data_IF_363138575764
#
_entry.id   IF_363138575764
#
_cell.length_a   1.000
_cell.length_b   1.000
_cell.length_c   1.000
_cell.angle_alpha   90.00
_cell.angle_beta   90.00
_cell.angle_gamma   90.00
#
_symmetry.space_group_name_H-M   'P 1'
#
loop_
_entity.id
_entity.type
_entity.pdbx_description
1 polymer ?
#
# COMPACT_ATOMS: atom_id res chain seq x y z
N UNK A 1 -10.27 -10.12 -22.67
CA UNK A 1 -11.70 -9.87 -22.77
C UNK A 1 -11.60 -7.67 -22.90
N UNK A 2 -12.25 -7.50 -23.36
CA UNK A 2 -12.41 -5.76 -23.22
C UNK A 2 -12.82 -5.61 -21.96
N UNK A 3 -12.05 -4.40 -21.42
CA UNK A 3 -11.79 -4.14 -20.30
C UNK A 3 -13.27 -3.42 -19.93
N UNK A 4 -14.20 -3.64 -18.68
CA UNK A 4 -14.93 -2.90 -18.73
C UNK A 4 -15.18 -1.85 -18.25
N UNK A 5 -14.32 -1.18 -16.99
CA UNK A 5 -13.80 -0.34 -16.39
C UNK A 5 -12.68 0.65 -16.85
N UNK A 6 -12.49 2.12 -16.75
CA UNK A 6 -11.59 2.46 -17.37
C UNK A 6 -11.64 3.83 -17.06
N UNK A 7 -10.45 4.17 -16.01
CA UNK A 7 -10.39 5.65 -15.29
C UNK A 7 -10.36 6.57 -16.30
N UNK A 8 -10.49 6.68 -17.57
CA UNK A 8 -10.71 7.62 -18.93
C UNK A 8 -12.02 7.70 -18.79
N UNK A 9 -12.75 7.11 -18.85
CA UNK A 9 -14.36 7.16 -19.13
C UNK A 9 -15.01 7.58 -17.89
N UNK A 10 -15.66 8.99 -17.83
CA UNK A 10 -16.70 9.85 -16.61
C UNK A 10 -17.38 9.29 -15.99
N UNK A 11 -18.02 7.75 -16.55
CA UNK A 11 -18.83 7.04 -15.75
C UNK A 11 -18.31 6.08 -14.85
N UNK A 12 -17.43 5.29 -15.58
CA UNK A 12 -16.46 4.58 -14.79
C UNK A 12 -15.42 4.72 -13.93
N UNK A 13 -15.38 6.51 -13.74
CA UNK A 13 -14.26 6.71 -12.80
C UNK A 13 -15.43 7.18 -11.67
N UNK A 14 -16.91 7.67 -11.91
CA UNK A 14 -17.81 7.38 -10.49
C UNK A 14 -17.82 5.95 -10.09
N UNK A 15 -17.87 5.28 -10.89
CA UNK A 15 -18.02 3.81 -9.97
C UNK A 15 -17.01 2.92 -9.51
N UNK A 16 -15.34 3.52 -10.29
CA UNK A 16 -14.20 3.16 -9.80
C UNK A 16 -14.15 3.85 -8.24
N UNK A 17 -14.00 4.75 -8.33
CA UNK A 17 -14.40 6.38 -7.17
C UNK A 17 -15.21 5.82 -5.92
N UNK A 18 -16.29 5.01 -6.19
CA UNK A 18 -17.26 4.57 -5.44
C UNK A 18 -16.68 3.21 -4.76
N UNK A 19 -16.12 2.34 -5.62
CA UNK A 19 -15.03 0.69 -5.26
C UNK A 19 -14.47 1.28 -4.30
N UNK A 20 -13.54 2.46 -4.25
CA UNK A 20 -12.43 2.99 -3.43
C UNK A 20 -12.99 3.62 -1.82
N UNK A 21 -14.27 3.87 -2.05
CA UNK A 21 -15.17 4.37 -0.85
C UNK A 21 -15.60 3.36 -0.25
N UNK A 22 -16.02 2.34 -0.98
CA UNK A 22 -17.10 0.76 -0.63
C UNK A 22 -15.60 0.27 0.71
N UNK A 23 -14.72 -0.10 -0.23
CA UNK A 23 -13.87 -0.64 0.41
C UNK A 23 -12.95 0.08 1.64
N UNK A 24 -13.01 1.11 1.69
CA UNK A 24 -12.45 1.89 2.61
C UNK A 24 -13.61 1.93 3.78
N UNK A 25 -14.94 1.85 3.78
CA UNK A 25 -15.83 1.99 4.52
C UNK A 25 -16.64 0.47 5.10
N UNK A 26 -16.79 0.02 4.33
CA UNK A 26 -17.51 -1.14 4.61
C UNK A 26 -17.21 -2.81 4.48
N UNK A 27 -15.83 -2.39 3.14
CA UNK A 27 -14.93 -3.50 3.60
C UNK A 27 -15.10 -4.65 1.83
N UNK A 28 -14.69 -5.42 2.07
CA UNK A 28 -14.58 -6.70 0.58
C UNK A 28 -15.23 -7.55 1.08
N UNK A 29 -17.03 -7.62 0.52
CA UNK A 29 -17.71 -8.74 1.18
C UNK A 29 -18.94 -8.78 0.58
N UNK A 30 -20.31 -8.72 0.89
CA UNK A 30 -21.30 -9.29 0.38
C UNK A 30 -21.82 -7.33 0.56
N UNK A 31 -21.43 -6.78 1.31
CA UNK A 31 -22.24 -5.08 1.35
C UNK A 31 -21.22 -4.48 0.31
N UNK A 32 -20.79 -4.69 -0.19
CA UNK A 32 -19.48 -3.80 -1.18
C UNK A 32 -20.02 -3.68 -2.77
N UNK A 33 -20.56 -4.41 -2.75
CA UNK A 33 -21.18 -4.21 -4.61
C UNK A 33 -22.81 -3.34 -3.99
N UNK A 34 -23.64 -3.45 -3.13
CA UNK A 34 -24.77 -2.63 -3.17
C UNK A 34 -24.12 -1.23 -2.78
N UNK A 35 -23.15 -1.00 -2.13
CA UNK A 35 -22.75 0.54 -1.55
C UNK A 35 -21.89 1.01 -2.50
N UNK A 36 -21.06 0.53 -3.55
CA UNK A 36 -21.10 0.99 -4.41
C UNK A 36 -22.27 1.58 -5.47
N UNK A 37 -23.05 0.36 -5.78
CA UNK A 37 -24.17 1.09 -6.60
C UNK A 37 -24.76 2.30 -6.10
N UNK A 38 -24.96 2.55 -4.70
CA UNK A 38 -25.72 3.37 -4.10
C UNK A 38 -24.53 4.83 -4.39
N UNK A 39 -23.81 4.29 -4.31
CA UNK A 39 -22.65 5.79 -4.83
C UNK A 39 -22.35 6.62 -5.90
N UNK A 40 -22.37 5.50 -6.55
CA UNK A 40 -21.72 5.76 -8.31
C UNK A 40 -23.63 6.60 -8.62
N UNK A 41 -24.46 5.63 -8.07
CA UNK A 41 -25.78 6.68 -8.43
C UNK A 41 -26.10 5.79 -10.02
N UNK A 42 -26.42 7.01 -10.83
CA UNK A 42 -27.21 6.15 -12.11
C UNK A 42 -25.62 5.27 -12.86
N UNK A 43 -24.65 5.71 -12.76
CA UNK A 43 -23.30 5.00 -13.11
C UNK A 43 -23.64 3.92 -12.84
N UNK A 44 -23.98 3.38 -11.49
CA UNK A 44 -23.55 2.35 -10.75
C UNK A 44 -24.89 1.20 -11.28
N UNK A 45 -25.76 1.93 -11.99
CA UNK A 45 -26.95 0.89 -12.52
C UNK A 45 -27.01 -0.21 -13.30
N UNK A 46 -25.44 -0.01 -14.11
CA UNK A 46 -25.21 -1.33 -15.06
C UNK A 46 -23.72 -2.21 -14.54
N UNK A 47 -23.57 -2.19 -12.92
CA UNK A 47 -22.93 -2.97 -12.50
C UNK A 47 -23.34 -4.23 -12.39
N UNK A 48 -22.90 -5.26 -12.49
CA UNK A 48 -23.42 -6.52 -11.91
C UNK A 48 -22.33 -7.31 -11.51
N UNK A 49 -22.62 -7.97 -10.62
CA UNK A 49 -22.13 -8.96 -9.70
C UNK A 49 -20.71 -9.39 -10.18
N UNK A 50 -20.69 -10.15 -11.17
CA UNK A 50 -20.06 -10.65 -12.08
C UNK A 50 -18.86 -9.19 -12.38
N UNK A 51 -19.47 -8.35 -12.26
CA UNK A 51 -18.12 -7.51 -12.19
C UNK A 51 -16.95 -6.90 -11.07
N UNK A 52 -17.64 -7.15 -10.16
CA UNK A 52 -17.50 -6.81 -8.52
C UNK A 52 -15.46 -7.19 -8.63
N UNK A 53 -15.18 -8.29 -9.27
CA UNK A 53 -13.43 -8.46 -9.18
C UNK A 53 -12.88 -7.83 -10.17
N UNK A 54 -13.21 -7.18 -11.65
CA UNK A 54 -12.60 -6.78 -12.06
C UNK A 54 -12.79 -5.15 -11.90
N UNK A 55 -13.80 -4.65 -11.30
CA UNK A 55 -13.93 -3.40 -10.85
C UNK A 55 -12.78 -2.90 -9.36
N UNK A 56 -13.21 -3.83 -8.68
CA UNK A 56 -12.41 -3.58 -7.33
C UNK A 56 -10.75 -3.46 -7.92
N UNK A 57 -10.27 -4.77 -8.88
CA UNK A 57 -8.55 -4.69 -9.01
C UNK A 57 -8.56 -3.59 -9.72
N UNK A 58 -9.29 -2.76 -10.56
CA UNK A 58 -9.23 -1.92 -11.60
C UNK A 58 -9.16 -0.89 -10.77
N UNK A 59 -9.79 -0.28 -9.85
CA UNK A 59 -10.61 0.56 -8.63
C UNK A 59 -9.14 1.13 -8.40
N UNK A 60 -8.58 -0.35 -7.84
CA UNK A 60 -6.79 -0.37 -6.87
C UNK A 60 -5.82 -0.10 -7.82
N UNK A 61 -5.77 0.15 -9.15
CA UNK A 61 -4.82 1.03 -9.96
C UNK A 61 -4.17 2.32 -9.60
N UNK A 62 -5.10 2.77 -9.48
CA UNK A 62 -4.56 4.25 -9.20
C UNK A 62 -3.96 4.20 -7.61
N UNK A 63 -4.36 3.33 -6.87
CA UNK A 63 -3.90 3.91 -4.99
C UNK A 63 -2.37 3.57 -5.31
N UNK A 64 -1.98 4.07 -4.54
CA UNK A 64 -0.44 4.22 -4.15
C UNK A 64 -0.04 4.45 -2.38
N UNK A 65 0.35 3.85 -1.59
CA UNK A 65 -0.03 3.76 -0.17
C UNK A 65 1.21 4.81 0.34
N UNK A 66 2.04 4.13 -0.67
CA UNK A 66 3.91 4.43 -0.14
C UNK A 66 4.01 5.80 -1.71
N UNK A 67 4.49 7.01 -0.87
CA UNK A 67 5.44 7.86 -1.83
C UNK A 67 6.29 8.15 -1.45
N UNK A 68 7.71 7.86 -2.34
CA UNK A 68 9.04 8.05 -2.21
C UNK A 68 9.13 9.25 -1.84
N UNK A 69 9.69 9.77 -0.63
CA UNK A 69 10.33 11.51 -0.67
C UNK A 69 11.20 11.32 -1.11
N UNK A 70 11.94 12.45 -1.45
CA UNK A 70 12.97 12.99 -2.05
C UNK A 70 14.22 13.14 -1.01
N UNK A 71 15.02 12.36 -1.63
CA UNK A 71 16.28 11.85 -0.98
C UNK A 71 16.90 13.02 -0.78
N UNK A 72 17.44 13.62 0.70
CA UNK A 72 17.64 14.70 1.13
C UNK A 72 19.48 14.57 1.03
N UNK A 73 19.86 13.06 1.17
CA UNK A 73 21.04 12.35 1.94
C UNK A 73 21.33 12.18 3.26
N UNK A 74 20.63 12.41 3.96
CA UNK A 74 20.13 11.92 5.38
C UNK A 74 19.50 11.19 5.47
N UNK A 75 19.82 9.65 5.77
CA UNK A 75 19.34 8.56 5.43
C UNK A 75 18.28 8.17 6.99
N UNK A 76 18.36 8.90 7.66
CA UNK A 76 17.65 8.70 9.07
C UNK A 76 16.81 9.92 9.01
N UNK A 77 17.04 11.28 8.23
CA UNK A 77 15.86 11.81 8.35
C UNK A 77 14.71 11.80 7.25
N UNK A 78 15.31 10.73 5.91
CA UNK A 78 14.46 10.42 4.82
C UNK A 78 13.91 9.03 5.03
N UNK A 79 14.15 8.07 6.01
CA UNK A 79 13.01 7.35 6.45
C UNK A 79 12.42 7.66 7.46
N UNK A 80 12.91 8.51 8.35
CA UNK A 80 11.63 9.27 9.28
C UNK A 80 10.41 10.44 8.51
N UNK A 81 10.89 10.65 7.31
CA UNK A 81 10.02 10.99 6.80
C UNK A 81 8.67 10.16 5.80
N UNK A 82 9.33 9.02 5.41
CA UNK A 82 8.51 7.98 4.61
C UNK A 82 7.70 7.40 5.52
N UNK A 83 8.48 7.09 6.89
CA UNK A 83 7.46 6.37 7.94
C UNK A 83 6.54 7.14 8.45
N UNK A 84 6.37 8.81 8.80
CA UNK A 84 5.30 9.71 9.23
C UNK A 84 4.04 9.20 9.27
N UNK A 85 3.85 9.22 8.00
CA UNK A 85 2.68 8.53 7.81
C UNK A 85 2.10 7.76 8.92
N UNK A 86 2.61 6.83 9.23
CA UNK A 86 2.15 5.48 10.21
C UNK A 86 1.88 5.81 11.15
N UNK A 87 2.28 7.01 12.08
CA UNK A 87 1.28 7.46 12.96
C UNK A 87 0.13 8.71 13.22
N UNK A 88 -0.54 8.65 11.86
CA UNK A 88 -1.79 8.98 11.32
C UNK A 88 -2.93 8.07 11.26
N UNK A 89 -4.23 7.93 11.71
CA UNK A 89 -5.29 6.73 11.17
C UNK A 89 -5.10 6.94 9.48
N UNK A 90 -5.11 5.31 9.16
CA UNK A 90 -5.03 5.08 7.86
C UNK A 90 -5.78 5.80 6.96
N UNK A 91 -5.50 6.20 5.69
CA UNK A 91 -6.59 6.84 5.38
C UNK A 91 -6.99 5.84 3.95
N UNK A 92 -8.18 6.56 3.40
CA UNK A 92 -9.18 5.71 2.56
C UNK A 92 -8.37 5.24 1.38
N UNK A 93 -7.02 5.38 0.61
CA UNK A 93 -6.53 4.45 -0.11
C UNK A 93 -5.74 3.08 0.74
N UNK A 94 -5.39 3.36 2.12
CA UNK A 94 -4.92 2.53 2.99
C UNK A 94 -5.84 1.60 3.03
N UNK A 95 -6.71 1.98 3.93
CA UNK A 95 -8.36 1.11 4.06
C UNK A 95 -8.82 0.39 2.77
N UNK A 96 -9.06 1.04 1.98
CA UNK A 96 -9.10 -0.06 0.39
C UNK A 96 -8.20 -1.16 0.21
N UNK A 97 -6.90 -0.66 -0.12
CA UNK A 97 -6.04 -1.99 0.20
C UNK A 97 -6.39 -2.94 1.34
N UNK A 98 -6.30 -2.46 2.48
CA UNK A 98 -6.36 -3.57 3.25
C UNK A 98 -7.81 -4.48 3.49
N UNK A 99 -8.78 -3.85 3.35
CA UNK A 99 -10.52 -4.66 2.78
C UNK A 99 -9.89 -6.03 1.77
N UNK A 100 -8.91 -5.88 1.30
CA UNK A 100 -8.88 -6.88 -0.09
C UNK A 100 -7.62 -7.73 0.34
N UNK A 101 -7.09 -7.35 1.29
CA UNK A 101 -5.68 -8.06 1.77
C UNK A 101 -5.76 -9.69 1.73
N UNK A 102 -6.83 -10.23 2.21
CA UNK A 102 -7.10 -11.57 2.45
C UNK A 102 -7.60 -12.06 1.33
N UNK A 103 -8.63 -11.46 0.92
CA UNK A 103 -8.97 -11.85 -1.07
C UNK A 103 -7.81 -12.00 -1.50
N UNK A 104 -7.13 -11.59 -1.67
CA UNK A 104 -6.01 -11.20 -2.55
C UNK A 104 -4.88 -12.62 -2.49
N UNK A 105 -5.07 -13.11 -1.52
CA UNK A 105 -4.27 -14.55 -0.75
C UNK A 105 -4.61 -15.47 -2.18
N UNK A 106 -5.69 -15.50 -2.34
CA UNK A 106 -6.65 -16.78 -3.35
C UNK A 106 -7.42 -15.98 -4.17
N UNK A 107 -7.08 -14.90 -5.05
CA UNK A 107 -7.67 -14.90 -6.08
C UNK A 107 -6.78 -13.60 -6.52
N UNK A 108 -6.64 -14.67 -7.60
CA UNK A 108 -5.15 -13.57 -7.87
C UNK A 108 -4.70 -12.70 -8.73
N UNK A 109 -6.02 -11.86 -9.19
CA UNK A 109 -5.93 -10.51 -9.94
C UNK A 109 -6.04 -9.54 -9.08
N UNK A 110 -6.88 -9.91 -7.06
CA UNK A 110 -6.70 -9.12 -6.25
C UNK A 110 -5.27 -8.70 -5.88
N UNK A 111 -4.71 -10.27 -6.25
CA UNK A 111 -3.25 -10.31 -5.45
C UNK A 111 -2.51 -9.49 -6.38
N UNK A 112 -2.43 -9.62 -7.37
CA UNK A 112 -1.78 -8.66 -8.60
C UNK A 112 -2.18 -7.00 -8.13
N UNK A 113 -3.61 -6.53 -7.96
CA UNK A 113 -3.74 -5.48 -7.04
C UNK A 113 -3.35 -4.72 -5.96
N UNK A 114 -3.38 -5.46 -5.26
CA UNK A 114 -2.29 -5.24 -3.88
C UNK A 114 -0.66 -4.80 -4.28
N UNK A 115 -0.23 -6.03 -5.29
CA UNK A 115 1.14 -5.74 -4.57
C UNK A 115 1.35 -4.52 -6.05
N UNK A 116 0.53 -3.66 -6.84
CA UNK A 116 1.19 -2.78 -7.08
C UNK A 116 0.67 -1.67 -6.70
N UNK A 117 -0.19 -1.47 -5.59
CA UNK A 117 -0.90 -0.65 -4.98
C UNK A 117 -0.04 -0.63 -3.95
N UNK A 118 0.30 -1.47 -3.12
CA UNK A 118 1.23 -1.84 -1.68
C UNK A 118 2.43 -2.20 -1.77
N UNK A 119 2.70 -3.45 -2.12
CA UNK A 119 4.16 -3.73 -2.20
C UNK A 119 5.58 -3.19 -2.76
N UNK A 120 5.04 -2.63 -4.13
CA UNK A 120 5.73 -2.22 -5.25
C UNK A 120 6.26 -0.86 -4.75
N UNK A 121 5.13 0.07 -4.22
CA UNK A 121 5.36 1.55 -3.76
C UNK A 121 6.27 1.14 -2.33
N UNK A 122 6.13 0.19 -1.60
CA UNK A 122 7.18 0.36 -0.44
C UNK A 122 8.37 0.09 -0.88
N UNK A 123 8.42 -0.78 -1.96
CA UNK A 123 9.90 -1.56 -2.49
C UNK A 123 10.39 -0.34 -3.16
N UNK A 124 10.05 0.38 -3.65
CA UNK A 124 10.79 1.49 -4.47
C UNK A 124 10.79 2.38 -3.34
N UNK A 125 10.15 2.83 -2.77
CA UNK A 125 10.14 4.27 -1.85
C UNK A 125 11.69 3.64 -1.30
N UNK A 126 11.91 2.44 -0.37
CA UNK A 126 13.34 1.93 0.70
C UNK A 126 14.49 1.40 -0.79
N UNK A 127 13.66 1.23 -1.57
CA UNK A 127 15.07 1.15 -2.57
C UNK A 127 15.37 2.90 -3.20
N UNK A 128 14.68 3.79 -3.26
CA UNK A 128 14.95 5.19 -3.43
C UNK A 128 16.22 5.60 -2.80
N UNK A 129 15.84 5.19 -1.14
CA UNK A 129 16.14 6.18 0.11
C UNK A 129 17.68 5.46 0.05
N UNK A 130 17.75 3.67 -0.56
CA UNK A 130 19.39 3.38 0.10
C UNK A 130 20.58 3.02 -1.31
N UNK A 131 19.70 3.64 -2.35
CA UNK A 131 20.30 3.88 -3.84
C UNK A 131 21.73 4.08 -3.64
N UNK A 132 21.88 5.02 -3.36
CA UNK A 132 23.33 5.43 -2.83
C UNK A 132 24.15 5.26 -2.31
N UNK A 133 23.65 4.75 -0.59
CA UNK A 133 24.37 3.96 -0.02
C UNK A 133 24.66 2.31 -0.59
N UNK A 134 23.90 1.87 -0.77
CA UNK A 134 24.56 0.89 -1.80
C UNK A 134 25.38 1.03 -3.17
N UNK A 135 25.64 1.76 -3.31
CA UNK A 135 25.71 2.07 -4.96
C UNK A 135 27.47 2.15 -3.92
N UNK A 136 27.56 2.98 -3.17
CA UNK A 136 29.11 3.36 -2.17
C UNK A 136 29.61 2.21 -1.62
N UNK A 137 28.58 1.01 -1.40
CA UNK A 137 29.31 -0.22 -0.59
C UNK A 137 28.93 -0.14 1.06
N UNK A 138 28.33 0.91 0.98
CA UNK A 138 28.23 1.41 2.43
C UNK A 138 27.35 0.15 3.35
N UNK A 139 25.82 0.13 2.14
CA UNK A 139 24.83 -1.19 2.43
C UNK A 139 24.83 -2.36 2.00
N UNK A 140 24.89 -3.22 1.94
CA UNK A 140 24.60 -4.65 1.42
C UNK A 140 23.27 -4.74 1.06
N UNK A 141 22.99 -4.70 -0.20
CA UNK A 141 21.32 -5.23 -0.73
C UNK A 141 20.50 -6.31 0.14
N UNK A 142 21.14 -7.20 0.14
CA UNK A 142 20.66 -8.31 1.41
C UNK A 142 19.61 -7.50 2.43
N UNK A 143 20.43 -6.65 3.25
CA UNK A 143 20.46 -5.52 4.28
C UNK A 143 18.92 -4.73 3.79
N UNK A 144 18.59 -4.35 2.20
CA UNK A 144 18.01 -3.81 1.36
C UNK A 144 16.36 -4.54 1.91
N UNK A 145 16.60 -5.62 1.10
CA UNK A 145 15.76 -6.61 1.68
C UNK A 145 15.07 -7.12 2.75
N UNK A 146 15.94 -7.14 3.68
CA UNK A 146 15.50 -7.88 5.19
C UNK A 146 14.71 -6.49 5.79
N UNK A 147 15.11 -4.69 5.15
CA UNK A 147 14.41 -3.96 5.87
C UNK A 147 13.34 -4.13 4.94
N UNK A 148 13.09 -4.11 3.76
CA UNK A 148 11.96 -4.05 3.01
C UNK A 148 10.84 -5.23 3.66
N UNK A 149 11.51 -6.34 3.73
CA UNK A 149 10.46 -7.49 4.69
C UNK A 149 9.72 -7.11 6.22
N UNK A 150 10.93 -6.58 6.91
CA UNK A 150 10.37 -5.96 8.00
C UNK A 150 9.07 -4.45 8.07
N UNK A 151 9.54 -3.41 7.31
CA UNK A 151 8.72 -2.26 6.59
C UNK A 151 7.32 -3.20 6.12
N UNK A 152 7.20 -4.27 5.36
CA UNK A 152 6.21 -4.69 4.91
C UNK A 152 5.44 -5.53 6.26
N UNK A 153 5.80 -6.27 7.11
CA UNK A 153 4.96 -6.75 7.92
C UNK A 153 4.52 -5.79 9.61
N UNK A 154 5.50 -4.67 9.34
CA UNK A 154 5.04 -3.68 10.05
C UNK A 154 4.37 -2.51 9.37
N UNK A 155 3.58 -2.38 8.28
CA UNK A 155 2.56 -1.78 7.64
C UNK A 155 1.50 -2.67 7.18
N UNK A 156 1.44 -4.02 7.03
CA UNK A 156 0.60 -5.01 7.05
C UNK A 156 -0.35 -4.95 8.78
N UNK A 157 0.63 -5.18 9.45
CA UNK A 157 -0.02 -5.01 10.88
C UNK A 157 -0.55 -3.91 11.43
N UNK A 158 -0.42 -2.59 10.91
CA UNK A 158 -1.11 -1.24 11.14
C UNK A 158 -1.98 -1.58 10.08
N UNK A 159 -2.19 -1.97 8.93
CA UNK A 159 -3.45 -1.89 8.20
C UNK A 159 -4.40 -2.80 9.04
N UNK A 160 -4.30 -3.81 9.51
CA UNK A 160 -4.93 -4.86 10.09
C UNK A 160 -5.79 -4.41 11.62
N UNK A 161 -4.53 -3.19 12.04
CA UNK A 161 -5.20 -3.18 13.80
C UNK A 161 -5.85 -1.70 13.68
N UNK A 162 -5.42 -0.97 12.67
CA UNK A 162 -6.34 0.68 12.75
C UNK A 162 -5.72 1.14 13.73
N UNK A 163 -5.48 1.03 14.81
CA UNK A 163 -4.61 1.59 15.61
C UNK A 163 -3.55 0.57 16.57
N UNK A 164 -2.42 1.30 16.64
CA UNK A 164 -1.17 0.81 16.95
C UNK A 164 -1.58 0.65 18.54
N UNK A 165 -0.95 -1.28 18.89
CA UNK A 165 -1.34 -1.53 20.14
C UNK A 165 -0.56 -0.68 21.08
N UNK A 166 0.60 -0.59 21.11
CA UNK A 166 0.84 0.49 21.73
C UNK A 166 1.55 1.67 21.22
N UNK A 167 1.77 2.71 21.84
CA UNK A 167 2.71 4.17 21.53
C UNK A 167 4.22 3.72 21.04
N UNK A 168 4.09 4.24 19.65
CA UNK A 168 5.30 3.63 18.39
C UNK A 168 6.07 5.11 18.77
N UNK A 169 7.32 5.37 19.34
CA UNK A 169 8.12 6.55 19.35
C UNK A 169 9.16 5.96 17.34
N UNK A 170 8.58 7.04 16.50
CA UNK A 170 9.18 6.54 15.45
C UNK A 170 10.38 7.34 15.10
N UNK A 171 10.95 8.46 16.31
CA UNK A 171 12.91 8.34 16.30
C UNK A 171 13.16 6.91 16.63
N UNK A 172 12.85 6.51 17.29
CA UNK A 172 13.50 5.19 18.39
C UNK A 172 13.45 3.84 17.11
N UNK A 173 12.42 3.69 16.54
CA UNK A 173 12.07 2.99 15.28
C UNK A 173 13.09 3.14 14.59
N UNK A 174 13.17 4.39 14.17
CA UNK A 174 14.36 4.88 12.97
C UNK A 174 15.89 4.26 12.94
N UNK A 175 15.92 4.59 14.28
CA UNK A 175 16.87 4.52 14.86
C UNK A 175 17.38 3.01 14.67
N UNK A 176 16.74 1.78 15.36
CA UNK A 176 16.41 0.78 15.14
C UNK A 176 17.00 0.05 13.78
N UNK A 177 15.76 1.09 12.90
CA UNK A 177 16.05 0.25 11.50
C UNK A 177 17.69 0.82 10.95
N UNK A 178 18.10 1.97 11.29
CA UNK A 178 19.42 2.40 10.12
C UNK A 178 20.07 1.34 11.24
N UNK A 179 20.44 1.32 12.47
CA UNK A 179 21.40 -0.01 13.70
C UNK A 179 22.13 -1.48 12.88
N UNK A 180 20.31 -1.76 12.31
CA UNK A 180 20.61 -3.18 11.69
C UNK A 180 21.00 -2.77 9.72
N UNK A 181 20.98 -1.45 9.59
CA UNK A 181 21.75 -1.44 7.74
C UNK A 181 23.06 -1.55 8.12
N UNK A 182 24.16 -0.86 9.56
CA UNK A 182 25.36 -1.09 9.63
C UNK A 182 26.31 -2.25 9.09
N UNK A 183 27.44 -1.95 9.29
CA UNK A 183 28.80 -2.49 8.24
C UNK A 183 28.22 -4.34 9.06
N UNK A 184 27.59 -5.04 8.14
CA UNK A 184 27.28 -6.35 7.83
C UNK A 184 28.70 -6.89 9.32
N UNK A 185 28.07 -7.68 9.95
CA UNK A 185 29.16 -8.48 11.11
C UNK A 185 30.00 -9.99 9.85
N UNK A 186 31.19 -9.31 9.51
CA UNK A 186 31.93 -10.51 8.29
C UNK A 186 31.67 -12.02 8.92
N UNK A 187 31.53 -12.88 8.35
CA UNK A 187 31.64 -14.13 8.69
C UNK A 187 32.70 -14.63 9.17
N UNK A 188 33.07 -14.67 9.86
CA UNK A 188 34.25 -15.47 10.41
C UNK A 188 34.37 -16.45 9.92
#
# INVERSE_FOLDING_TARGET
MPRRFDWASPSSRMVLSAALDALSEVGYGERTLPDIRARAGAAGELVEESDLLELVATALERVRVFTPPEPTGDLRADLAVLLRPWLARPGRDELAVAAVLSAGAWEPRLGCAVLHAFDRPLTQAVGALLAGAVADGRVAVTRVHTLNWLLRGLALDRLRGGQPRCPVDLEELVDHLIAGLGPGRRPG
#
